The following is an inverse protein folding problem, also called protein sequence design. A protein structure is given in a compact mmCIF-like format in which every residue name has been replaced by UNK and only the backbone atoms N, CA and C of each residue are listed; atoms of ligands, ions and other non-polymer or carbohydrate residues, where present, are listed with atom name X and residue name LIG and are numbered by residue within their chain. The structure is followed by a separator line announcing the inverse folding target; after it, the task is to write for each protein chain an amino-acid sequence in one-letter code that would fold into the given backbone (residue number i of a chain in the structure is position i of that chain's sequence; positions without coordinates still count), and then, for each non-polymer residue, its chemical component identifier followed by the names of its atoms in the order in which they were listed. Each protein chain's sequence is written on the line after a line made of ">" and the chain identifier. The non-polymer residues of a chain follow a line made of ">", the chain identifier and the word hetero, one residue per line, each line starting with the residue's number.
data_IF_538370147812
#
_entry.id   IF_538370147812
#
_cell.length_a   1.000
_cell.length_b   1.000
_cell.length_c   1.000
_cell.angle_alpha   90.00
_cell.angle_beta   90.00
_cell.angle_gamma   90.00
#
_symmetry.space_group_name_H-M   'P 1'
#
loop_
_entity.id
_entity.type
_entity.pdbx_description
1 polymer ?
#
# COMPACT_ATOMS: atom_id res chain seq x y z
N UNK A 1 28.87 -12.85 12.23
CA UNK A 1 27.45 -12.65 11.12
C UNK A 1 26.28 -12.14 11.12
N UNK A 2 25.46 -11.65 10.07
CA UNK A 2 24.12 -11.12 10.89
C UNK A 2 23.16 -11.73 10.45
N UNK A 3 22.38 -12.05 11.01
CA UNK A 3 20.62 -12.43 10.85
C UNK A 3 19.65 -11.72 10.84
N UNK A 4 18.76 -11.33 9.90
CA UNK A 4 17.52 -10.78 10.11
C UNK A 4 16.33 -11.38 9.74
N UNK A 5 15.55 -11.19 10.59
CA UNK A 5 14.16 -11.66 10.71
C UNK A 5 13.21 -10.60 10.42
N UNK A 6 11.94 -10.62 9.50
CA UNK A 6 11.43 -9.60 9.52
C UNK A 6 9.65 -10.08 9.92
N UNK A 7 9.12 -9.40 10.67
CA UNK A 7 7.54 -9.86 11.22
C UNK A 7 6.74 -8.88 10.01
N UNK A 8 5.93 -9.36 9.24
CA UNK A 8 5.18 -7.93 8.30
C UNK A 8 3.62 -7.26 9.29
N UNK A 9 3.23 -7.96 9.90
CA UNK A 9 1.91 -8.10 10.63
C UNK A 9 0.99 -8.40 10.18
N UNK A 10 0.77 -9.24 8.79
CA UNK A 10 -0.28 -9.58 8.22
C UNK A 10 0.15 -11.24 8.60
N UNK A 11 0.79 -11.74 9.46
CA UNK A 11 1.34 -13.31 9.84
C UNK A 11 2.40 -14.03 9.06
N UNK A 12 3.06 -12.87 8.08
CA UNK A 12 3.99 -13.71 7.28
C UNK A 12 5.05 -13.12 7.67
N UNK A 13 6.35 -13.91 8.03
CA UNK A 13 7.81 -13.87 8.24
C UNK A 13 8.93 -13.92 7.15
N UNK A 14 10.04 -13.54 6.81
CA UNK A 14 10.95 -13.36 6.06
C UNK A 14 11.87 -13.00 6.46
N UNK A 15 13.03 -13.47 6.16
CA UNK A 15 14.71 -13.31 6.16
C UNK A 15 15.62 -12.60 5.11
N UNK A 16 16.87 -11.92 5.52
CA UNK A 16 17.23 -11.61 5.03
C UNK A 16 17.84 -10.12 5.02
N UNK A 17 18.89 -9.48 4.41
CA UNK A 17 18.94 -7.99 4.45
C UNK A 17 18.14 -7.23 4.51
N UNK A 18 17.09 -7.30 2.99
CA UNK A 18 16.03 -6.96 2.26
C UNK A 18 15.36 -7.64 1.90
N UNK A 19 14.07 -7.31 2.21
CA UNK A 19 12.55 -8.35 1.63
C UNK A 19 11.65 -7.21 1.00
N UNK A 20 11.34 -7.87 -0.11
CA UNK A 20 9.99 -7.09 -0.56
C UNK A 20 8.45 -7.87 -0.13
N UNK A 21 7.25 -7.35 0.00
CA UNK A 21 6.12 -7.64 0.50
C UNK A 21 4.89 -7.47 0.20
N UNK A 22 3.80 -7.72 -0.39
CA UNK A 22 3.13 -7.37 -0.65
C UNK A 22 1.50 -7.33 0.03
N UNK A 23 0.87 -6.26 0.50
CA UNK A 23 0.04 -6.54 1.40
C UNK A 23 -1.07 -6.76 0.17
N UNK A 24 -2.29 -7.68 0.47
CA UNK A 24 -3.31 -7.67 -0.32
C UNK A 24 -4.81 -7.32 0.00
N UNK A 25 -4.31 -7.09 1.12
CA UNK A 25 -5.52 -5.79 2.08
C UNK A 25 -5.62 -4.64 2.22
N UNK A 26 -6.10 -3.63 2.40
CA UNK A 26 -6.29 -2.60 3.34
C UNK A 26 -6.28 -2.96 4.81
N UNK A 27 -5.59 -2.06 5.54
CA UNK A 27 -4.91 -2.09 6.81
C UNK A 27 -3.90 -1.38 7.78
N UNK A 28 -3.95 -1.39 8.84
CA UNK A 28 -2.86 -1.07 9.33
C UNK A 28 -2.01 -2.26 9.87
N UNK A 29 -0.85 -2.52 9.46
CA UNK A 29 0.23 -3.84 10.02
C UNK A 29 1.50 -2.61 10.78
N UNK A 30 2.01 -4.09 11.51
CA UNK A 30 2.82 -3.46 12.59
C UNK A 30 4.36 -4.71 12.16
N UNK A 31 5.27 -4.14 11.21
CA UNK A 31 6.22 -4.28 10.49
C UNK A 31 7.17 -4.34 11.77
N UNK A 32 7.76 -5.27 12.52
CA UNK A 32 9.23 -5.75 13.01
C UNK A 32 10.23 -6.04 12.51
N UNK A 33 11.62 -5.58 12.58
CA UNK A 33 12.70 -6.09 12.22
C UNK A 33 13.65 -6.65 13.17
N UNK A 34 14.03 -7.95 13.35
CA UNK A 34 14.93 -8.18 14.33
C UNK A 34 15.90 -8.54 13.94
N UNK A 35 17.54 -8.24 14.23
CA UNK A 35 18.60 -8.43 13.73
C UNK A 35 19.37 -9.04 14.84
N UNK A 36 20.29 -10.34 14.27
CA UNK A 36 20.82 -11.17 15.62
C UNK A 36 22.26 -10.78 15.01
N UNK A 37 23.24 -10.81 15.30
CA UNK A 37 25.04 -10.98 15.56
C UNK A 37 25.17 -12.59 16.33
N UNK A 38 26.25 -13.04 15.43
CA UNK A 38 27.13 -14.19 15.94
C UNK A 38 27.68 -14.41 17.14
N UNK A 39 27.81 -12.98 18.17
CA UNK A 39 28.40 -12.39 19.30
C UNK A 39 27.07 -12.84 20.56
N UNK A 40 25.92 -13.40 19.97
CA UNK A 40 24.86 -13.24 20.97
C UNK A 40 23.55 -12.21 20.93
N UNK A 41 24.45 -10.74 20.42
CA UNK A 41 23.65 -9.37 20.61
C UNK A 41 22.66 -9.37 19.70
N UNK A 42 21.29 -8.93 19.93
CA UNK A 42 20.08 -8.91 19.15
C UNK A 42 19.49 -7.26 19.38
N UNK A 43 18.91 -7.02 18.06
CA UNK A 43 18.56 -5.35 18.22
C UNK A 43 16.68 -5.38 17.51
N UNK A 44 16.07 -4.65 17.46
CA UNK A 44 14.51 -4.80 17.02
C UNK A 44 14.38 -3.21 16.77
N UNK A 45 13.74 -3.12 15.49
CA UNK A 45 13.32 -1.96 14.92
C UNK A 45 11.65 -2.08 14.65
N UNK A 46 10.62 -1.39 15.02
CA UNK A 46 8.97 -0.93 14.64
C UNK A 46 8.72 -0.18 13.71
N UNK A 47 7.53 -0.64 12.73
CA UNK A 47 7.35 0.40 12.21
C UNK A 47 5.96 0.35 11.91
N UNK A 48 5.27 0.88 11.82
CA UNK A 48 3.48 1.06 11.83
C UNK A 48 3.45 1.64 9.88
N UNK A 49 2.69 0.82 9.22
CA UNK A 49 1.93 1.10 7.97
C UNK A 49 0.47 0.81 7.94
N UNK A 50 0.23 1.85 6.98
CA UNK A 50 -1.03 2.04 6.52
C UNK A 50 -1.40 2.00 5.37
N UNK A 51 -2.04 0.56 4.64
CA UNK A 51 -2.37 0.19 3.41
C UNK A 51 -3.97 0.77 3.29
N UNK A 52 -4.12 1.09 2.40
CA UNK A 52 -5.57 2.21 2.02
C UNK A 52 -6.04 1.44 0.82
N UNK A 53 -7.49 1.29 0.38
CA UNK A 53 -8.20 1.08 -0.38
C UNK A 53 -8.63 2.40 -1.16
N UNK A 54 -8.22 3.06 -2.01
CA UNK A 54 -9.33 4.24 -2.06
C UNK A 54 -10.06 3.56 -3.42
N UNK A 55 -11.42 4.18 -2.94
CA UNK A 55 -12.61 3.88 -4.01
C UNK A 55 -12.11 4.48 -5.12
N UNK A 56 -12.35 3.97 -6.15
CA UNK A 56 -12.24 4.45 -7.18
C UNK A 56 -13.51 5.83 -7.70
N UNK A 57 -13.02 7.00 -8.05
CA UNK A 57 -14.28 7.56 -8.31
C UNK A 57 -14.80 7.97 -9.57
N UNK A 58 -15.77 7.71 -9.83
CA UNK A 58 -16.91 8.14 -11.06
C UNK A 58 -17.19 9.74 -10.99
N UNK A 59 -17.25 10.34 -11.76
CA UNK A 59 -18.11 11.45 -12.35
C UNK A 59 -18.40 12.01 -13.65
N UNK A 60 -19.44 12.40 -13.55
CA UNK A 60 -19.96 12.75 -15.04
C UNK A 60 -19.98 14.16 -15.14
N UNK A 61 -19.62 15.17 -16.54
CA UNK A 61 -19.36 16.23 -16.74
C UNK A 61 -20.98 16.08 -17.79
N UNK A 62 -21.57 17.03 -17.61
CA UNK A 62 -22.93 17.56 -18.88
C UNK A 62 -21.98 18.60 -19.66
N UNK A 63 -21.78 19.00 -20.75
CA UNK A 63 -22.26 20.22 -21.96
C UNK A 63 -23.64 20.44 -22.12
N UNK A 64 -23.61 21.52 -21.75
CA UNK A 64 -25.06 22.51 -22.14
C UNK A 64 -24.66 23.30 -23.37
N UNK A 65 -25.90 23.70 -24.21
CA UNK A 65 -25.47 24.67 -25.57
C UNK A 65 -26.93 24.82 -25.63
N UNK A 66 -27.31 25.60 -27.23
CA UNK A 66 -28.74 25.59 -27.54
C UNK A 66 -29.01 24.89 -28.30
N UNK A 67 -29.95 24.64 -28.85
CA UNK A 67 -30.91 23.56 -29.66
C UNK A 67 -30.78 23.83 -31.00
N UNK A 68 -30.86 22.53 -31.87
CA UNK A 68 -30.40 21.42 -31.18
C UNK A 68 -29.24 21.13 -30.84
N UNK A 69 -29.25 20.46 -29.20
CA UNK A 69 -27.55 20.06 -29.04
C UNK A 69 -27.46 19.13 -29.25
N UNK A 70 -25.98 18.12 -29.59
CA UNK A 70 -25.53 17.27 -29.17
C UNK A 70 -24.73 16.90 -28.18
N UNK A 71 -25.22 15.67 -26.99
CA UNK A 71 -24.95 15.93 -25.51
C UNK A 71 -23.61 14.77 -25.41
N UNK A 72 -22.55 15.58 -25.62
CA UNK A 72 -21.35 14.67 -25.11
C UNK A 72 -21.28 14.30 -23.37
N UNK A 73 -21.35 12.73 -23.15
CA UNK A 73 -21.03 12.43 -21.87
C UNK A 73 -19.52 12.40 -21.69
N UNK A 74 -18.81 12.60 -20.77
CA UNK A 74 -17.16 12.42 -20.58
C UNK A 74 -17.63 11.62 -19.03
N UNK A 75 -17.06 10.36 -18.73
CA UNK A 75 -17.04 9.81 -17.65
C UNK A 75 -14.99 10.12 -17.22
N UNK A 76 -15.45 10.31 -15.98
CA UNK A 76 -13.71 10.44 -15.64
C UNK A 76 -14.11 9.31 -14.42
N UNK A 77 -12.67 8.91 -14.20
CA UNK A 77 -12.35 7.93 -13.01
C UNK A 77 -10.96 8.58 -12.72
N UNK A 78 -10.95 9.25 -11.34
CA UNK A 78 -9.73 8.94 -11.06
C UNK A 78 -9.35 8.35 -9.69
N UNK A 79 -8.36 7.69 -9.95
CA UNK A 79 -7.45 6.64 -9.16
C UNK A 79 -6.01 7.20 -8.07
N UNK A 80 -6.33 7.14 -7.28
CA UNK A 80 -4.93 8.18 -6.49
C UNK A 80 -3.93 7.30 -6.35
N UNK A 81 -3.90 5.61 -6.59
CA UNK A 81 -3.01 4.95 -7.05
C UNK A 81 -2.90 4.62 -8.23
N UNK A 82 -1.64 5.55 -8.70
CA UNK A 82 -0.75 5.82 -9.68
C UNK A 82 0.13 4.75 -10.11
#
# INVERSE_FOLDING_TARGET
>A
MMTYAWDMGDGTVLEGPNVAHVYLAPGNYTVTVTCHDDSGGSSNNISEIAIQNLDPRASVRVEHGDHPLEVVLIAQAEDDDG
#
